data_IF_069419683196
#
_entry.id   IF_069419683196
#
_cell.length_a   1.000
_cell.length_b   1.000
_cell.length_c   1.000
_cell.angle_alpha   90.00
_cell.angle_beta   90.00
_cell.angle_gamma   90.00
#
_symmetry.space_group_name_H-M   'P 1'
#
loop_
_entity.id
_entity.type
_entity.pdbx_description
1 polymer ?
#
# COMPACT_ATOMS: atom_id res chain seq x y z
N UNK A 1 29.51 33.73 12.50
CA UNK A 1 30.35 34.04 11.79
C UNK A 1 31.61 34.24 11.70
N UNK A 2 32.29 34.65 12.01
CA UNK A 2 33.75 35.34 12.66
C UNK A 2 34.54 33.36 12.71
N UNK A 3 33.83 32.75 13.27
CA UNK A 3 34.50 31.03 13.30
C UNK A 3 34.25 30.53 11.69
N UNK A 4 33.70 30.75 10.79
CA UNK A 4 33.18 30.04 9.80
C UNK A 4 34.70 30.29 8.95
N UNK A 5 34.48 32.15 9.13
CA UNK A 5 35.40 32.84 8.12
C UNK A 5 37.20 32.53 8.70
N UNK A 6 37.47 32.14 9.74
CA UNK A 6 38.80 31.56 10.53
C UNK A 6 38.81 29.64 9.45
N UNK A 7 37.96 29.15 9.80
CA UNK A 7 38.11 27.89 9.30
C UNK A 7 38.50 28.23 7.71
N UNK A 8 37.80 28.46 6.85
CA UNK A 8 37.50 29.19 5.26
C UNK A 8 39.11 29.63 5.32
N UNK A 9 39.83 30.36 5.62
CA UNK A 9 41.13 31.05 5.58
C UNK A 9 41.94 29.34 5.98
N UNK A 10 42.16 28.92 6.98
CA UNK A 10 42.89 27.77 7.11
C UNK A 10 42.78 26.90 6.30
N UNK A 11 41.50 26.72 5.79
CA UNK A 11 41.67 25.42 4.35
C UNK A 11 42.35 26.14 3.19
N UNK A 12 41.76 27.19 3.11
CA UNK A 12 42.64 28.12 1.83
C UNK A 12 44.41 27.97 1.93
N UNK A 13 45.17 28.29 2.90
CA UNK A 13 46.33 28.00 3.19
C UNK A 13 46.57 26.12 2.59
N UNK A 14 45.92 25.26 1.88
CA UNK A 14 46.70 24.38 1.81
C UNK A 14 47.34 23.27 2.18
N UNK A 15 48.01 23.85 3.66
CA UNK A 15 48.64 23.24 4.09
C UNK A 15 48.20 22.01 5.26
N UNK A 16 47.07 22.00 5.32
CA UNK A 16 46.13 20.77 6.40
C UNK A 16 46.73 19.20 5.69
N UNK A 17 46.83 18.32 6.18
CA UNK A 17 46.43 16.84 5.70
C UNK A 17 45.43 16.72 4.97
N UNK A 18 45.54 15.71 4.32
CA UNK A 18 43.55 15.78 3.72
C UNK A 18 42.57 14.88 4.95
N UNK A 19 43.31 14.28 5.91
CA UNK A 19 42.18 14.05 7.22
C UNK A 19 42.74 15.03 7.79
N UNK A 20 42.76 16.02 8.04
CA UNK A 20 42.17 17.29 8.93
C UNK A 20 41.68 18.21 8.01
N UNK A 21 41.50 18.39 6.49
CA UNK A 21 41.04 19.07 5.10
C UNK A 21 39.88 18.23 5.80
N UNK A 22 39.34 17.28 5.87
CA UNK A 22 37.94 16.61 5.92
C UNK A 22 36.93 16.78 7.24
N UNK A 23 37.79 17.11 8.19
CA UNK A 23 37.43 17.84 9.26
C UNK A 23 37.06 19.12 9.05
N UNK A 24 37.90 19.58 8.73
CA UNK A 24 37.54 21.59 8.47
C UNK A 24 36.22 21.43 8.03
N UNK A 25 35.98 20.72 6.59
CA UNK A 25 35.40 21.06 5.68
C UNK A 25 33.44 20.50 6.17
N UNK A 26 33.62 19.45 7.12
CA UNK A 26 32.84 19.10 8.10
C UNK A 26 31.69 20.19 8.92
N UNK A 27 33.10 20.50 9.74
CA UNK A 27 32.69 21.81 10.84
C UNK A 27 32.32 23.11 9.86
N UNK A 28 32.51 23.07 8.57
CA UNK A 28 31.95 24.73 7.55
C UNK A 28 30.91 24.69 7.43
N UNK A 29 30.54 23.09 7.03
CA UNK A 29 29.17 22.67 6.29
C UNK A 29 28.19 22.66 7.66
N UNK A 30 28.70 22.04 8.78
CA UNK A 30 27.78 22.43 9.77
C UNK A 30 27.20 23.85 10.68
N UNK A 31 28.62 25.00 10.45
CA UNK A 31 28.42 25.98 10.82
C UNK A 31 28.01 27.25 10.02
N UNK A 32 27.60 26.99 9.36
CA UNK A 32 27.35 27.48 8.12
C UNK A 32 25.14 27.20 8.04
N UNK A 33 25.03 25.88 8.18
CA UNK A 33 23.69 25.39 8.44
C UNK A 33 23.39 26.24 9.86
N UNK A 34 23.86 26.16 10.78
CA UNK A 34 23.52 26.63 12.12
C UNK A 34 23.12 28.46 11.77
N UNK A 35 23.69 29.05 11.04
CA UNK A 35 23.39 30.41 11.22
C UNK A 35 22.98 30.70 9.90
N UNK A 36 21.95 29.43 9.17
CA UNK A 36 20.69 29.20 8.26
C UNK A 36 21.65 29.78 7.01
N UNK A 37 22.73 30.00 6.52
CA UNK A 37 23.03 30.55 5.34
C UNK A 37 23.49 28.71 4.59
N UNK A 38 21.89 28.52 3.82
CA UNK A 38 22.25 27.07 3.11
C UNK A 38 22.88 27.05 1.86
N UNK A 39 22.92 28.21 1.01
CA UNK A 39 23.84 27.84 0.27
C UNK A 39 25.66 27.59 -0.01
N UNK A 40 25.85 28.59 1.46
CA UNK A 40 27.16 27.79 1.49
C UNK A 40 27.46 26.46 2.43
N UNK A 41 26.18 26.38 3.45
CA UNK A 41 26.38 25.08 4.16
C UNK A 41 25.97 23.76 3.16
N UNK A 42 25.79 23.72 2.30
CA UNK A 42 25.26 22.85 0.87
C UNK A 42 26.98 22.91 0.05
N UNK A 43 27.31 24.17 -0.07
CA UNK A 43 28.65 23.92 -1.12
C UNK A 43 29.46 23.13 -0.16
N UNK A 44 29.86 23.49 1.48
CA UNK A 44 30.74 22.41 2.04
C UNK A 44 30.15 21.49 2.37
N UNK A 45 28.96 20.99 2.61
CA UNK A 45 28.40 19.84 2.48
C UNK A 45 28.67 18.66 1.26
N UNK A 46 28.47 19.21 0.43
CA UNK A 46 28.92 18.93 -1.11
C UNK A 46 30.66 18.49 -0.84
N UNK A 47 31.07 19.06 -0.79
CA UNK A 47 32.74 19.05 -0.53
C UNK A 47 32.89 17.71 0.09
N UNK A 48 32.81 18.04 1.24
CA UNK A 48 32.85 16.46 2.33
C UNK A 48 32.69 15.29 1.76
N UNK A 49 31.77 15.38 1.15
CA UNK A 49 31.29 13.93 -0.10
C UNK A 49 32.13 14.06 -1.01
N UNK A 50 32.68 15.27 -1.96
CA UNK A 50 33.28 14.73 -2.88
C UNK A 50 34.71 14.45 -2.48
N UNK A 51 35.54 14.82 -1.43
CA UNK A 51 36.94 14.63 -0.55
C UNK A 51 36.58 13.18 0.02
N UNK A 52 35.67 12.00 0.10
CA UNK A 52 35.57 10.92 0.26
C UNK A 52 35.48 10.35 1.81
N UNK A 53 34.41 12.03 2.36
CA UNK A 53 33.27 11.61 3.09
C UNK A 53 32.16 10.45 3.11
N UNK A 54 31.99 9.82 4.44
CA UNK A 54 31.16 9.04 4.30
C UNK A 54 29.93 9.01 5.66
N UNK A 55 30.24 10.11 6.44
CA UNK A 55 29.20 9.86 7.24
C UNK A 55 27.70 10.34 7.33
N UNK A 56 26.84 9.27 7.44
CA UNK A 56 25.36 9.61 7.19
C UNK A 56 24.48 10.45 8.05
N UNK A 57 25.47 11.12 8.83
CA UNK A 57 24.82 11.97 9.25
C UNK A 57 25.03 13.86 8.80
N UNK A 58 26.21 13.53 7.80
CA UNK A 58 26.58 14.65 7.22
C UNK A 58 25.74 14.44 5.68
N UNK A 59 25.26 13.47 5.23
CA UNK A 59 24.45 13.20 3.77
C UNK A 59 22.82 13.49 4.36
N UNK A 60 22.35 13.10 5.65
CA UNK A 60 21.36 13.40 6.29
C UNK A 60 21.19 15.18 6.21
N UNK A 61 22.39 15.56 6.71
CA UNK A 61 22.18 17.42 6.63
C UNK A 61 22.28 17.67 5.52
N UNK A 62 22.55 17.40 4.41
CA UNK A 62 22.71 18.01 3.09
C UNK A 62 21.46 17.89 2.66
N UNK A 63 20.96 16.75 2.87
CA UNK A 63 19.31 16.67 2.06
C UNK A 63 18.57 17.66 2.99
N UNK A 64 18.82 17.96 4.29
CA UNK A 64 17.89 18.51 5.10
C UNK A 64 18.26 20.41 4.33
N UNK A 65 19.67 20.34 4.12
CA UNK A 65 20.10 21.46 3.91
C UNK A 65 19.07 22.15 2.58
N UNK A 66 19.27 20.88 1.47
CA UNK A 66 18.62 21.38 0.59
C UNK A 66 17.06 21.56 0.50
N UNK A 67 16.51 21.01 1.30
CA UNK A 67 14.91 20.91 1.48
C UNK A 67 14.70 22.39 2.44
N UNK A 68 15.55 23.16 3.43
CA UNK A 68 15.25 24.51 3.67
C UNK A 68 15.49 25.25 2.84
N UNK A 69 16.74 25.05 2.04
CA UNK A 69 17.20 25.98 0.58
C UNK A 69 16.10 25.84 -0.29
N UNK A 70 15.01 25.52 -0.05
CA UNK A 70 13.93 24.95 -1.00
C UNK A 70 14.33 24.12 -2.20
N UNK A 71 15.55 23.87 -2.24
CA UNK A 71 15.97 22.56 -3.54
C UNK A 71 15.48 21.31 -3.77
N UNK A 72 14.29 21.13 -3.71
CA UNK A 72 13.66 20.13 -3.79
C UNK A 72 14.02 18.96 -4.82
N UNK A 73 14.29 19.45 -6.22
CA UNK A 73 15.07 18.07 -7.13
C UNK A 73 16.29 17.80 -6.42
N UNK A 74 17.30 18.74 -5.79
CA UNK A 74 18.92 17.96 -5.24
C UNK A 74 18.52 17.59 -3.64
N UNK A 75 17.50 17.82 -2.83
CA UNK A 75 16.89 17.24 -1.67
C UNK A 75 16.19 15.78 -2.03
N UNK A 76 15.63 15.63 -2.87
CA UNK A 76 14.85 13.90 -3.58
C UNK A 76 16.29 13.19 -4.22
N UNK A 77 17.09 13.78 -5.23
CA UNK A 77 18.27 13.25 -5.60
C UNK A 77 19.00 12.60 -4.52
N UNK A 78 19.46 13.63 -3.58
CA UNK A 78 20.42 13.08 -2.46
C UNK A 78 19.28 11.84 -1.29
N UNK A 79 18.50 12.18 -1.13
CA UNK A 79 17.82 10.78 -0.70
C UNK A 79 17.52 10.07 -1.14
N UNK A 80 16.98 9.91 -2.39
CA UNK A 80 17.08 8.41 -3.20
C UNK A 80 18.50 7.78 -3.09
N UNK A 81 19.55 8.70 -3.27
CA UNK A 81 20.63 7.95 -3.42
C UNK A 81 21.26 7.05 -1.88
N UNK A 82 20.77 8.15 -0.75
CA UNK A 82 20.96 7.45 0.30
C UNK A 82 20.35 6.08 0.46
N UNK A 83 18.84 6.28 0.39
CA UNK A 83 17.99 5.04 0.61
C UNK A 83 18.88 3.82 -0.03
N UNK A 84 19.01 3.98 -1.73
CA UNK A 84 19.81 3.18 -2.48
C UNK A 84 20.75 2.93 -1.81
N UNK A 85 21.89 3.21 -1.13
CA UNK A 85 22.57 2.85 -0.22
C UNK A 85 22.48 2.04 0.98
N UNK A 86 21.29 1.99 1.41
CA UNK A 86 20.90 1.88 2.70
C UNK A 86 20.16 0.00 2.08
N UNK A 87 18.98 0.33 0.84
CA UNK A 87 19.06 -0.94 0.24
C UNK A 87 20.20 -2.22 0.01
N UNK A 88 20.97 -1.07 -0.89
CA UNK A 88 21.99 -2.37 -1.44
C UNK A 88 22.70 -3.07 0.35
N UNK A 89 23.37 -2.04 0.98
CA UNK A 89 23.77 -2.16 2.19
C UNK A 89 22.68 -3.39 3.38
N UNK A 90 21.51 -3.37 2.67
CA UNK A 90 20.12 -4.69 3.51
C UNK A 90 19.89 -3.93 4.48
N UNK A 91 20.46 -2.57 4.80
CA UNK A 91 19.89 -1.30 6.04
C UNK A 91 18.09 -1.33 5.86
N UNK A 92 17.79 -1.26 6.63
CA UNK A 92 16.03 -1.00 6.66
C UNK A 92 16.53 0.76 6.47
N UNK A 93 16.03 1.48 5.77
CA UNK A 93 15.25 2.99 5.52
C UNK A 93 14.55 3.02 6.84
N UNK A 94 15.01 4.40 8.11
CA UNK A 94 14.21 5.10 8.43
C UNK A 94 12.93 5.45 8.15
N UNK A 95 12.30 5.59 9.18
CA UNK A 95 10.39 6.52 8.80
C UNK A 95 10.76 7.55 8.24
N UNK A 96 11.51 8.56 8.78
CA UNK A 96 11.35 9.80 8.42
C UNK A 96 11.80 9.73 7.46
N UNK A 97 13.27 9.23 6.82
CA UNK A 97 13.70 9.27 5.56
C UNK A 97 12.65 8.88 4.73
N UNK A 98 11.50 7.86 4.83
CA UNK A 98 10.52 7.26 3.68
C UNK A 98 9.01 8.65 3.47
N UNK A 99 8.93 9.07 5.08
CA UNK A 99 8.25 10.32 5.31
C UNK A 99 8.71 11.74 4.54
N UNK A 100 10.10 12.10 4.46
CA UNK A 100 10.41 12.89 3.64
C UNK A 100 10.86 12.86 2.58
N UNK A 101 10.76 11.94 2.01
CA UNK A 101 10.72 11.19 0.09
C UNK A 101 9.30 11.14 -0.44
N UNK A 102 8.35 11.13 0.34
CA UNK A 102 7.06 11.37 0.14
C UNK A 102 6.78 12.67 0.33
N UNK A 103 6.66 13.22 1.33
CA UNK A 103 6.87 14.87 1.32
C UNK A 103 7.14 15.75 0.20
N UNK A 104 8.77 15.30 0.05
CA UNK A 104 9.42 15.93 -1.48
C UNK A 104 8.33 16.20 -2.68
N UNK A 105 8.43 14.43 -2.57
CA UNK A 105 7.62 14.08 -3.82
C UNK A 105 6.05 14.50 -4.10
N UNK A 106 5.37 14.63 -3.07
CA UNK A 106 3.99 15.61 -3.11
C UNK A 106 3.88 16.86 -3.36
N UNK A 107 5.29 17.73 -2.62
CA UNK A 107 5.42 19.42 -3.04
C UNK A 107 6.27 19.46 -4.74
N UNK A 108 6.44 18.39 -5.17
CA UNK A 108 7.12 18.69 -6.88
C UNK A 108 6.12 18.38 -7.75
N UNK A 109 4.66 17.89 -6.91
CA UNK A 109 3.49 17.06 -7.76
C UNK A 109 3.91 16.02 -8.59
N UNK A 110 4.89 15.14 -8.20
CA UNK A 110 5.27 14.04 -8.70
C UNK A 110 4.50 12.72 -7.44
N UNK A 111 3.24 12.35 -8.73
CA UNK A 111 2.50 11.46 -7.68
C UNK A 111 3.26 10.10 -7.47
N UNK A 112 3.87 9.64 -8.95
CA UNK A 112 4.44 8.32 -9.13
C UNK A 112 5.64 8.26 -7.83
N UNK A 113 6.48 8.91 -7.80
CA UNK A 113 7.36 8.45 -6.89
C UNK A 113 6.91 8.98 -5.26
N UNK A 114 5.28 10.11 -4.92
CA UNK A 114 4.48 10.00 -3.78
C UNK A 114 4.03 8.48 -3.61
N UNK A 115 3.65 7.87 -4.51
CA UNK A 115 3.02 6.34 -4.27
C UNK A 115 4.18 5.61 -4.06
N UNK A 116 5.38 4.99 -4.79
CA UNK A 116 6.55 4.88 -4.28
C UNK A 116 7.33 4.89 -2.68
N UNK A 117 7.27 5.96 -3.01
CA UNK A 117 7.25 6.09 -1.31
C UNK A 117 6.42 5.57 -0.23
N UNK A 118 5.21 5.79 -0.34
CA UNK A 118 4.20 4.85 0.61
C UNK A 118 3.90 3.65 0.04
N UNK A 119 4.32 3.31 -0.43
CA UNK A 119 4.33 1.94 -0.63
C UNK A 119 5.42 1.06 0.14
N UNK A 120 6.95 1.90 -0.01
CA UNK A 120 8.10 1.70 1.29
C UNK A 120 7.48 2.02 2.70
N UNK A 121 7.02 2.95 2.70
CA UNK A 121 6.81 3.27 4.20
C UNK A 121 5.51 1.68 4.87
N UNK A 122 4.50 1.40 4.07
CA UNK A 122 3.60 0.08 4.55
C UNK A 122 4.69 -0.68 4.48
N UNK A 123 5.66 -1.00 3.23
CA UNK A 123 6.34 -2.18 3.48
C UNK A 123 7.35 -2.86 4.94
N UNK A 124 7.93 -1.59 5.18
CA UNK A 124 9.12 -0.91 6.35
C UNK A 124 8.02 -0.80 7.63
N UNK A 125 7.22 -0.11 7.41
CA UNK A 125 6.12 0.65 8.64
C UNK A 125 5.06 0.01 8.63
N UNK A 126 4.04 -0.48 8.87
CA UNK A 126 2.78 -0.92 8.28
C UNK A 126 2.12 -0.45 9.14
N UNK A 127 1.68 1.19 9.09
CA UNK A 127 0.85 1.82 10.05
C UNK A 127 -0.46 2.20 9.05
N UNK A 128 -1.69 2.11 9.74
CA UNK A 128 -2.92 2.77 9.50
C UNK A 128 -3.63 3.72 8.23
N UNK A 129 -2.61 4.97 9.22
CA UNK A 129 -2.33 5.82 7.87
C UNK A 129 -1.87 5.75 6.69
N UNK A 130 -1.04 5.10 6.36
CA UNK A 130 -0.28 5.01 5.36
C UNK A 130 -1.24 3.88 3.89
N UNK A 131 -1.40 3.17 5.28
CA UNK A 131 -2.42 2.26 4.44
C UNK A 131 -3.74 3.04 3.67
N UNK A 132 -4.08 3.79 4.87
CA UNK A 132 -5.25 4.72 4.50
C UNK A 132 -5.07 5.54 3.46
N UNK A 133 -3.91 6.42 3.12
CA UNK A 133 -3.48 6.97 1.98
C UNK A 133 -3.17 6.27 0.69
N UNK A 134 -2.60 5.14 0.92
CA UNK A 134 -2.65 4.07 -0.49
C UNK A 134 -4.20 4.05 -0.94
N UNK A 135 -5.10 3.14 -0.09
CA UNK A 135 -6.10 2.83 -0.53
C UNK A 135 -7.14 4.37 -1.07
N UNK A 136 -7.12 5.22 -0.61
CA UNK A 136 -7.09 7.00 -1.07
C UNK A 136 -6.95 6.66 -2.44
N UNK A 137 -5.43 6.63 -2.60
CA UNK A 137 -4.99 7.57 -3.60
C UNK A 137 -5.83 6.03 -5.05
N UNK A 138 -5.65 4.81 -4.65
CA UNK A 138 -6.63 3.84 -5.31
C UNK A 138 -7.56 4.42 -6.01
N UNK A 139 -8.55 4.58 -5.13
CA UNK A 139 -9.73 4.89 -5.04
C UNK A 139 -10.30 6.31 -5.97
N UNK A 140 -9.60 7.64 -5.79
CA UNK A 140 -9.13 8.40 -6.09
C UNK A 140 -8.61 8.72 -7.56
N UNK A 141 -7.80 7.54 -8.05
CA UNK A 141 -7.37 7.76 -9.60
C UNK A 141 -8.52 7.99 -10.37
N UNK A 142 -8.35 8.82 -11.44
CA UNK A 142 -8.97 8.96 -12.75
C UNK A 142 -9.20 7.76 -13.30
N UNK A 143 -10.40 7.06 -13.77
CA UNK A 143 -10.56 5.48 -14.53
C UNK A 143 -10.86 4.50 -13.16
N UNK A 144 -11.25 4.38 -12.16
CA UNK A 144 -10.61 3.82 -11.24
C UNK A 144 -12.40 3.20 -11.09
N UNK A 145 -13.00 1.91 -11.88
CA UNK A 145 -14.19 1.61 -11.68
C UNK A 145 -15.22 1.25 -10.65
N UNK A 146 -16.33 1.97 -9.90
CA UNK A 146 -17.61 1.27 -9.22
C UNK A 146 -17.25 0.31 -8.88
N UNK A 147 -17.62 -0.72 -10.01
CA UNK A 147 -17.66 -2.37 -9.37
C UNK A 147 -16.62 -2.32 -8.51
N UNK A 148 -15.36 -1.94 -8.30
CA UNK A 148 -14.52 -2.69 -7.75
C UNK A 148 -14.61 -2.35 -6.10
N UNK A 149 -16.06 -1.65 -5.71
CA UNK A 149 -16.22 -1.04 -4.49
C UNK A 149 -15.65 -2.32 -3.44
N UNK A 150 -16.27 -3.71 -3.76
CA UNK A 150 -16.55 -4.31 -2.96
C UNK A 150 -15.23 -5.15 -2.51
N UNK A 151 -13.98 -4.89 -4.07
CA UNK A 151 -12.99 -5.26 -3.59
C UNK A 151 -11.84 -4.51 -2.83
N UNK A 152 -12.11 -2.86 -3.18
CA UNK A 152 -11.65 -1.98 -2.22
C UNK A 152 -11.99 -2.73 -0.78
N UNK A 153 -13.09 -2.61 0.10
CA UNK A 153 -13.58 -2.96 1.03
C UNK A 153 -12.70 -3.75 2.04
N UNK A 154 -12.86 -5.26 0.62
CA UNK A 154 -12.22 -6.38 1.08
C UNK A 154 -10.60 -6.41 1.77
N UNK A 155 -9.79 -5.22 1.00
CA UNK A 155 -8.42 -5.01 1.11
C UNK A 155 -8.79 -3.54 2.13
N UNK A 156 -9.42 -3.19 2.95
CA UNK A 156 -9.66 -1.74 3.47
C UNK A 156 -9.69 -3.31 4.84
N UNK A 157 -10.52 -4.18 4.97
CA UNK A 157 -11.09 -4.93 5.97
C UNK A 157 -9.32 -5.80 6.53
N UNK A 158 -8.98 -6.26 5.47
CA UNK A 158 -7.63 -6.63 5.15
C UNK A 158 -6.83 -6.23 6.44
N UNK A 159 -5.97 -4.97 5.86
CA UNK A 159 -5.31 -3.98 6.14
C UNK A 159 -5.96 -3.31 7.47
N UNK A 160 -7.07 -3.51 8.11
CA UNK A 160 -7.48 -3.09 9.62
C UNK A 160 -7.98 -1.87 9.43
N UNK A 161 -8.55 -0.84 8.19
CA UNK A 161 -9.15 0.31 7.51
C UNK A 161 -10.90 0.19 8.03
N UNK A 162 -11.19 -0.74 8.22
CA UNK A 162 -12.91 -0.34 8.51
C UNK A 162 -12.79 -0.50 10.11
N UNK A 163 -13.61 1.16 10.62
CA UNK A 163 -13.60 1.36 11.59
C UNK A 163 -15.10 2.26 12.04
N UNK A 164 -15.67 2.02 11.64
CA UNK A 164 -17.45 2.26 12.00
C UNK A 164 -18.26 1.35 11.53
N UNK A 165 -19.45 1.36 12.05
CA UNK A 165 -20.39 0.93 11.50
C UNK A 165 -21.33 0.89 10.69
N UNK A 166 -20.83 2.83 9.42
CA UNK A 166 -21.73 2.38 8.51
C UNK A 166 -20.32 1.83 7.29
N UNK A 167 -19.29 1.65 7.68
CA UNK A 167 -18.22 0.52 6.77
C UNK A 167 -18.60 -0.92 6.86
N UNK A 168 -18.91 -1.50 8.05
CA UNK A 168 -19.14 -3.02 7.98
C UNK A 168 -20.73 -2.99 7.31
N UNK A 169 -21.46 -2.11 7.22
CA UNK A 169 -22.96 -2.04 6.71
C UNK A 169 -22.52 -2.20 5.36
N UNK A 170 -22.26 -1.25 5.09
CA UNK A 170 -21.94 -0.96 3.34
C UNK A 170 -21.37 -1.86 2.59
N UNK A 171 -20.16 -2.41 3.67
CA UNK A 171 -19.20 -3.54 2.65
C UNK A 171 -20.65 -4.88 2.86
N UNK A 172 -21.46 -5.41 3.90
CA UNK A 172 -22.00 -6.09 3.83
C UNK A 172 -23.21 -5.87 2.91
N UNK A 173 -23.77 -5.12 2.81
CA UNK A 173 -24.62 -4.60 1.61
C UNK A 173 -24.11 -4.76 -0.10
N UNK A 174 -22.89 -4.66 -0.14
CA UNK A 174 -22.08 -4.83 -1.32
C UNK A 174 -21.75 -6.31 -2.04
N UNK A 175 -21.72 -7.15 -0.71
CA UNK A 175 -21.37 -8.38 -0.59
C UNK A 175 -22.35 -8.90 -1.02
N UNK A 176 -23.87 -8.64 -0.75
CA UNK A 176 -25.40 -9.41 -0.99
C UNK A 176 -25.52 -9.04 -2.50
N UNK A 177 -25.69 -7.38 -2.95
CA UNK A 177 -25.60 -7.16 -4.03
C UNK A 177 -24.92 -8.29 -5.50
N UNK A 178 -23.56 -8.33 -4.60
CA UNK A 178 -22.80 -9.00 -5.35
C UNK A 178 -23.13 -10.46 -5.69
N UNK A 179 -24.28 -10.78 -4.75
CA UNK A 179 -24.22 -12.23 -4.97
C UNK A 179 -23.61 -12.88 -3.84
N UNK A 180 -23.07 -12.54 -2.54
CA UNK A 180 -22.09 -13.38 -2.32
C UNK A 180 -22.50 -12.90 -0.70
N UNK A 181 -23.95 -14.07 -0.45
CA UNK A 181 -24.59 -13.28 1.14
C UNK A 181 -23.56 -14.34 1.96
N UNK A 182 -23.08 -15.26 1.84
CA UNK A 182 -22.02 -15.87 2.94
C UNK A 182 -21.33 -14.72 3.41
N UNK A 183 -19.88 -14.07 2.69
CA UNK A 183 -19.58 -12.96 2.69
C UNK A 183 -19.98 -12.12 3.28
N UNK A 184 -21.74 -11.20 2.77
CA UNK A 184 -22.03 -10.28 3.36
C UNK A 184 -22.14 -10.51 5.03
N UNK A 185 -22.85 -11.79 5.08
CA UNK A 185 -22.82 -12.70 6.58
C UNK A 185 -21.82 -12.41 7.59
N UNK A 186 -20.97 -13.05 7.10
CA UNK A 186 -19.50 -13.22 7.86
C UNK A 186 -19.04 -11.52 8.13
N UNK A 187 -19.15 -10.45 7.40
CA UNK A 187 -18.63 -8.70 7.18
C UNK A 187 -19.31 -8.36 8.42
N UNK A 188 -21.04 -8.83 8.33
CA UNK A 188 -21.88 -7.86 9.74
C UNK A 188 -21.57 -8.61 10.68
N UNK A 189 -21.81 -9.71 10.94
CA UNK A 189 -21.39 -10.51 12.17
C UNK A 189 -19.83 -10.40 13.11
N UNK A 190 -18.82 -9.73 11.61
CA UNK A 190 -17.77 -9.12 12.70
C UNK A 190 -18.07 -7.88 13.09
N UNK A 191 -18.79 -7.14 12.15
CA UNK A 191 -19.07 -5.78 12.87
C UNK A 191 -19.87 -5.71 14.63
N UNK A 192 -20.25 -6.48 14.78
CA UNK A 192 -21.13 -7.43 16.28
C UNK A 192 -20.33 -6.90 17.08
N UNK A 193 -19.49 -8.21 16.65
CA UNK A 193 -18.05 -8.79 17.39
C UNK A 193 -17.40 -8.12 17.99
N UNK A 194 -17.15 -7.06 16.87
CA UNK A 194 -15.90 -5.65 17.64
C UNK A 194 -16.96 -4.71 17.96
N UNK A 195 -18.00 -4.89 18.58
CA UNK A 195 -19.00 -4.42 19.20
C UNK A 195 -19.40 -2.45 18.36
N UNK A 196 -19.02 -2.89 16.88
CA UNK A 196 -19.56 -1.23 16.09
C UNK A 196 -20.74 -1.94 15.68
N UNK A 197 -21.36 -2.70 15.78
CA UNK A 197 -22.38 -3.44 15.37
C UNK A 197 -23.50 -3.64 16.41
N UNK A 198 -25.29 -3.38 16.04
CA UNK A 198 -26.00 -4.03 17.31
C UNK A 198 -26.32 -3.20 18.68
N UNK A 199 -25.56 -1.94 18.62
CA UNK A 199 -25.65 -1.06 19.60
C UNK A 199 -25.98 0.61 19.21
N UNK A 200 -26.70 1.16 20.03
CA UNK A 200 -27.25 2.79 19.43
C UNK A 200 -28.60 2.87 18.89
N UNK A 201 -28.47 3.58 18.68
CA UNK A 201 -30.16 4.04 17.90
C UNK A 201 -30.33 3.05 16.76
N UNK A 202 -29.06 3.07 15.70
CA UNK A 202 -29.25 2.14 14.70
C UNK A 202 -29.92 0.51 14.86
N UNK A 203 -29.18 -0.16 16.27
CA UNK A 203 -29.00 -1.34 16.30
C UNK A 203 -30.18 -2.23 15.72
N UNK A 204 -31.68 -1.78 15.62
CA UNK A 204 -32.26 -2.60 14.45
C UNK A 204 -32.16 -2.84 13.54
N UNK A 205 -31.82 -1.50 13.26
CA UNK A 205 -31.22 -1.41 11.71
C UNK A 205 -30.35 -2.55 11.48
N UNK A 206 -29.21 -2.81 12.30
CA UNK A 206 -27.92 -3.64 11.98
C UNK A 206 -28.68 -5.13 12.88
N UNK A 207 -29.31 -5.14 13.14
CA UNK A 207 -30.29 -6.59 13.21
C UNK A 207 -30.69 -7.05 12.02
N UNK A 208 -31.43 -6.20 11.37
CA UNK A 208 -32.48 -6.59 9.97
C UNK A 208 -31.05 -6.98 8.88
N UNK A 209 -30.02 -6.09 9.13
CA UNK A 209 -29.15 -6.38 8.18
C UNK A 209 -28.48 -8.03 8.08
N UNK A 210 -28.02 -8.11 9.33
CA UNK A 210 -28.08 -9.39 9.69
C UNK A 210 -28.63 -10.39 9.36
N UNK A 211 -30.16 -10.47 9.93
CA UNK A 211 -31.13 -11.80 9.58
C UNK A 211 -30.99 -11.28 8.39
N UNK A 212 -30.91 -10.54 7.24
CA UNK A 212 -31.06 -10.74 5.88
C UNK A 212 -30.09 -11.60 5.57
N UNK A 213 -28.96 -11.20 5.66
CA UNK A 213 -27.71 -11.75 4.93
C UNK A 213 -27.72 -12.99 5.43
N UNK A 214 -27.98 -14.00 6.80
CA UNK A 214 -28.20 -15.29 7.32
C UNK A 214 -29.36 -15.56 6.47
N UNK A 215 -30.53 -15.12 6.22
CA UNK A 215 -31.06 -15.97 5.57
C UNK A 215 -30.82 -15.82 4.25
N UNK A 216 -30.63 -15.01 3.42
CA UNK A 216 -29.59 -14.85 1.80
C UNK A 216 -28.61 -16.32 1.97
N UNK A 217 -28.00 -16.43 2.83
CA UNK A 217 -26.88 -17.19 3.10
C UNK A 217 -27.14 -18.43 2.71
N UNK A 218 -28.21 -18.59 3.82
CA UNK A 218 -28.88 -20.09 3.75
C UNK A 218 -29.50 -20.74 2.78
N UNK A 219 -30.12 -19.82 2.17
CA UNK A 219 -31.06 -19.97 0.40
C UNK A 219 -29.58 -20.36 -0.60
N UNK A 220 -28.54 -19.11 -0.40
CA UNK A 220 -28.08 -19.56 -1.65
C UNK A 220 -27.13 -20.86 -1.48
N UNK A 221 -27.07 -21.81 -0.33
CA UNK A 221 -26.35 -22.67 -0.13
C UNK A 221 -27.63 -23.88 -0.46
N UNK A 222 -28.31 -23.65 -0.49
CA UNK A 222 -29.33 -24.73 -1.19
C UNK A 222 -29.35 -24.60 -2.96
N UNK A 223 -29.13 -23.59 -3.50
CA UNK A 223 -28.66 -23.84 -4.73
C UNK A 223 -27.79 -23.82 -5.73
N UNK A 224 -26.21 -23.76 -4.59
CA UNK A 224 -25.43 -23.66 -5.27
C UNK A 224 -25.60 -25.23 -6.11
N UNK A 225 -25.91 -26.27 -5.37
CA UNK A 225 -25.44 -27.57 -6.44
C UNK A 225 -25.95 -27.65 -7.88
N UNK A 226 -27.47 -26.81 -8.03
CA UNK A 226 -28.28 -26.55 -8.62
C UNK A 226 -27.36 -25.48 -9.91
N UNK A 227 -27.06 -24.45 -9.42
CA UNK A 227 -26.23 -23.70 -9.95
C UNK A 227 -24.91 -24.13 -10.80
N UNK A 228 -24.44 -25.19 -9.76
CA UNK A 228 -22.77 -26.07 -10.42
C UNK A 228 -22.88 -26.82 -11.82
N UNK A 229 -24.10 -27.30 -11.87
CA UNK A 229 -24.67 -28.39 -12.88
C UNK A 229 -24.91 -27.29 -14.21
N UNK A 230 -25.89 -26.19 -14.02
CA UNK A 230 -25.75 -25.03 -15.09
C UNK A 230 -24.64 -24.29 -15.53
N UNK A 231 -23.80 -23.65 -14.55
CA UNK A 231 -22.73 -23.19 -15.12
C UNK A 231 -21.80 -24.29 -15.87
N UNK A 232 -21.39 -25.10 -15.42
CA UNK A 232 -20.64 -26.32 -16.41
C UNK A 232 -21.72 -26.33 -18.13
N UNK A 233 -22.87 -25.95 -18.35
CA UNK A 233 -23.46 -26.17 -19.89
C UNK A 233 -23.25 -24.89 -20.50
N UNK A 234 -22.96 -23.49 -19.65
CA UNK A 234 -22.94 -22.47 -20.30
C UNK A 234 -21.23 -22.45 -21.61
N UNK A 235 -21.30 -21.63 -21.99
CA UNK A 235 -20.37 -21.42 -23.47
C UNK A 235 -19.14 -20.44 -22.80
N UNK A 236 -19.95 -19.87 -21.50
CA UNK A 236 -18.47 -19.09 -21.29
C UNK A 236 -18.18 -19.70 -19.56
N UNK A 237 -16.85 -18.60 -19.52
CA UNK A 237 -16.57 -18.98 -17.99
C UNK A 237 -17.09 -18.41 -16.65
N UNK A 238 -18.22 -17.07 -16.69
CA UNK A 238 -18.30 -16.05 -15.76
C UNK A 238 -19.46 -17.06 -14.70
N UNK A 239 -20.22 -18.03 -14.86
CA UNK A 239 -20.81 -18.68 -13.70
C UNK A 239 -20.39 -19.37 -13.08
N UNK A 240 -18.98 -20.20 -13.31
CA UNK A 240 -17.81 -20.96 -12.90
C UNK A 240 -17.09 -20.18 -12.41
N UNK A 241 -16.75 -19.15 -12.31
CA UNK A 241 -15.63 -17.94 -11.56
C UNK A 241 -16.90 -17.38 -10.19
N UNK A 242 -17.98 -17.05 -10.55
CA UNK A 242 -19.00 -16.62 -9.53
C UNK A 242 -19.44 -17.33 -8.13
N UNK A 243 -19.44 -18.75 -8.90
CA UNK A 243 -20.08 -20.05 -8.00
C UNK A 243 -18.45 -20.37 -7.47
N UNK A 244 -17.44 -20.56 -7.96
CA UNK A 244 -16.45 -21.22 -7.24
C UNK A 244 -16.08 -19.74 -6.37
N UNK A 245 -16.21 -18.20 -6.69
CA UNK A 245 -16.49 -17.99 -5.50
C UNK A 245 -17.11 -17.42 -4.23
N UNK A 246 -18.19 -18.12 -4.42
CA UNK A 246 -19.61 -18.65 -3.53
C UNK A 246 -19.28 -19.68 -2.87
N UNK A 247 -18.69 -20.54 -2.91
CA UNK A 247 -17.88 -21.93 -2.74
C UNK A 247 -17.07 -21.41 -1.61
N UNK A 248 -15.84 -20.32 -2.15
CA UNK A 248 -14.86 -20.04 -1.20
C UNK A 248 -15.46 -19.27 -0.20
N UNK A 249 -16.47 -18.24 -0.05
CA UNK A 249 -17.09 -17.40 1.14
C UNK A 249 -17.84 -18.46 1.58
N UNK A 250 -18.31 -19.98 1.60
CA UNK A 250 -19.06 -20.66 2.60
C UNK A 250 -17.21 -21.83 3.18
N UNK A 251 -17.01 -21.56 2.65
CA UNK A 251 -15.15 -22.01 3.50
C UNK A 251 -15.02 -23.53 2.71
N UNK A 252 -15.53 -23.51 1.37
CA UNK A 252 -15.29 -24.65 0.51
C UNK A 252 -14.06 -24.59 -0.14
N UNK A 253 -13.19 -24.29 -0.12
CA UNK A 253 -11.88 -23.88 -0.88
C UNK A 253 -11.46 -24.22 -1.73
N UNK A 254 -11.13 -25.68 -1.85
CA UNK A 254 -10.55 -26.40 -2.95
C UNK A 254 -11.99 -26.81 -4.34
N UNK A 255 -13.13 -26.72 -4.04
CA UNK A 255 -13.98 -26.96 -5.08
C UNK A 255 -14.33 -25.29 -5.36
N UNK A 256 -14.37 -24.37 -5.12
CA UNK A 256 -14.27 -23.21 -5.19
C UNK A 256 -12.69 -22.74 -5.79
N UNK A 257 -11.88 -23.08 -5.44
CA UNK A 257 -10.50 -23.01 -6.53
C UNK A 257 -10.73 -23.47 -7.88
N UNK A 258 -11.02 -24.86 -7.47
CA UNK A 258 -11.45 -25.97 -8.97
C UNK A 258 -12.02 -25.08 -9.75
N UNK A 259 -13.51 -24.55 -9.43
CA UNK A 259 -14.33 -24.24 -10.71
C UNK A 259 -13.46 -22.49 -11.03
N UNK A 260 -13.07 -21.81 -9.87
CA UNK A 260 -12.98 -20.89 -10.20
C UNK A 260 -11.68 -20.52 -11.97
N UNK A 261 -10.73 -21.49 -11.15
CA UNK A 261 -9.56 -22.16 -12.25
C UNK A 261 -9.93 -22.99 -13.66
N UNK A 262 -11.28 -23.36 -13.67
CA UNK A 262 -12.31 -23.71 -14.65
C UNK A 262 -12.50 -22.98 -15.65
N UNK A 263 -13.80 -21.63 -14.63
CA UNK A 263 -13.97 -20.67 -15.45
C UNK A 263 -12.80 -20.07 -16.03
N UNK A 264 -12.04 -19.30 -15.42
CA UNK A 264 -10.85 -18.61 -15.88
C UNK A 264 -10.03 -19.28 -17.10
N UNK A 265 -10.27 -20.09 -17.61
CA UNK A 265 -9.49 -21.33 -18.10
C UNK A 265 -10.24 -21.42 -19.51
N UNK A 266 -11.87 -21.19 -19.26
CA UNK A 266 -12.91 -21.73 -20.34
C UNK A 266 -12.97 -20.27 -20.80
N UNK A 267 -12.85 -18.92 -20.21
CA UNK A 267 -12.80 -17.88 -20.90
C UNK A 267 -14.15 -17.21 -21.51
N UNK A 268 -14.10 -16.57 -22.06
CA UNK A 268 -15.05 -15.25 -21.96
C UNK A 268 -15.68 -14.41 -21.24
N UNK A 269 -14.34 -14.19 -20.34
CA UNK A 269 -15.48 -13.24 -19.56
C UNK A 269 -15.15 -12.07 -19.63
N UNK A 270 -16.41 -11.36 -19.51
CA UNK A 270 -16.95 -10.23 -19.55
C UNK A 270 -15.65 -9.26 -18.89
N UNK A 271 -14.75 -9.86 -17.61
CA UNK A 271 -13.89 -9.10 -17.26
C UNK A 271 -13.13 -10.34 -16.22
N UNK A 272 -11.85 -10.49 -17.42
CA UNK A 272 -10.66 -11.49 -17.06
C UNK A 272 -10.14 -10.72 -15.48
N UNK A 273 -9.56 -9.78 -15.65
CA UNK A 273 -9.31 -9.38 -14.56
C UNK A 273 -9.59 -9.30 -13.23
N UNK A 274 -10.87 -8.91 -13.12
CA UNK A 274 -11.42 -9.22 -12.30
C UNK A 274 -11.75 -10.73 -11.55
N UNK A 275 -12.35 -11.63 -12.44
CA UNK A 275 -11.75 -12.55 -12.10
C UNK A 275 -10.59 -13.36 -11.99
N UNK A 276 -9.11 -12.87 -12.52
CA UNK A 276 -7.99 -13.54 -11.71
C UNK A 276 -7.79 -12.80 -10.44
N UNK A 277 -8.14 -11.79 -10.04
CA UNK A 277 -8.26 -11.03 -8.78
C UNK A 277 -8.95 -11.62 -7.63
N UNK A 278 -10.02 -12.14 -7.87
CA UNK A 278 -11.21 -12.98 -7.27
C UNK A 278 -10.37 -14.06 -6.86
N UNK A 279 -9.88 -15.18 -8.43
CA UNK A 279 -8.81 -16.00 -8.10
C UNK A 279 -7.96 -16.24 -7.26
N UNK A 280 -7.28 -15.05 -6.97
CA UNK A 280 -5.57 -14.59 -6.39
C UNK A 280 -6.59 -14.46 -5.03
N UNK A 281 -7.44 -13.58 -4.77
CA UNK A 281 -8.63 -13.97 -3.28
C UNK A 281 -8.62 -14.90 -2.72
N UNK A 282 -9.30 -15.96 -3.79
CA UNK A 282 -9.47 -17.10 -3.24
C UNK A 282 -8.07 -17.71 -3.00
N UNK A 283 -7.23 -18.43 -3.45
CA UNK A 283 -6.13 -18.95 -2.96
C UNK A 283 -5.72 -18.43 -1.53
N UNK A 284 -5.79 -16.78 -1.17
CA UNK A 284 -5.47 -15.99 -0.01
C UNK A 284 -6.35 -16.85 1.36
N UNK A 285 -7.42 -16.75 1.13
CA UNK A 285 -8.41 -17.26 1.93
C UNK A 285 -8.39 -18.45 2.47
N UNK A 286 -8.05 -19.41 1.22
CA UNK A 286 -7.68 -20.97 1.21
C UNK A 286 -6.08 -21.30 2.12
N UNK A 287 -5.51 -20.05 2.65
CA UNK A 287 -4.34 -19.94 2.82
C UNK A 287 -2.74 -20.35 1.89
N UNK A 288 -3.20 -20.51 0.62
CA UNK A 288 -2.23 -20.51 -0.35
C UNK A 288 -1.84 -19.26 -0.95
N UNK A 289 -0.97 -18.82 0.11
CA UNK A 289 -0.46 -17.03 0.03
C UNK A 289 0.75 -17.59 -0.97
N UNK A 290 1.75 -18.35 -1.36
CA UNK A 290 2.41 -18.31 -2.70
C UNK A 290 2.02 -18.19 -4.23
N UNK A 291 0.53 -18.95 -4.36
CA UNK A 291 -0.10 -19.09 -5.43
C UNK A 291 -1.41 -17.60 -5.68
N UNK A 292 -1.57 -17.24 -3.93
CA UNK A 292 -1.85 -15.64 -4.30
C UNK A 292 -1.13 -14.70 -5.03
N UNK A 293 -0.16 -14.69 -4.37
CA UNK A 293 1.07 -13.76 -4.71
C UNK A 293 1.46 -13.97 -6.42
N UNK A 294 0.91 -15.14 -6.91
CA UNK A 294 1.36 -15.29 -7.98
C UNK A 294 0.30 -14.74 -9.12
N UNK A 295 -0.79 -15.27 -8.62
CA UNK A 295 -2.35 -15.34 -9.45
C UNK A 295 -2.46 -13.43 -9.43
N UNK A 296 -1.99 -12.34 -7.57
CA UNK A 296 -1.72 -11.21 -8.21
C UNK A 296 -1.22 -10.62 -9.03
N UNK A 297 0.20 -11.16 -9.16
CA UNK A 297 1.29 -10.13 -10.13
C UNK A 297 0.44 -10.73 -11.54
N UNK A 298 -0.36 -11.54 -12.19
CA UNK A 298 -1.08 -11.85 -13.02
C UNK A 298 -2.09 -10.66 -13.39
N UNK A 299 -2.66 -10.19 -12.36
CA UNK A 299 -3.66 -8.99 -12.81
C UNK A 299 -2.94 -7.41 -13.45
N UNK A 300 -3.85 -7.28 -14.73
CA UNK A 300 -3.39 -5.86 -15.21
C UNK A 300 -4.90 -5.22 -14.93
N UNK A 301 -4.72 -4.39 -16.07
CA UNK A 301 -5.67 -3.05 -15.70
C UNK A 301 -5.48 -2.00 -15.67
N UNK A 302 -6.03 -0.85 -16.21
CA UNK A 302 -5.56 0.74 -15.51
C UNK A 302 -7.18 1.25 -14.68
N UNK A 303 -8.07 0.46 -14.55
CA UNK A 303 -9.51 0.64 -13.42
C UNK A 303 -9.15 0.49 -12.54
N UNK A 304 -7.97 0.26 -11.84
CA UNK A 304 -7.92 0.16 -10.12
C UNK A 304 -7.62 -1.20 -9.60
N UNK A 305 -7.92 -2.12 -10.91
CA UNK A 305 -7.73 -3.56 -10.92
C UNK A 305 -6.35 -4.26 -10.39
N UNK A 306 -5.34 -3.69 -11.25
CA UNK A 306 -4.05 -4.28 -11.32
C UNK A 306 -3.31 -3.33 -9.78
N UNK A 307 -4.10 -2.00 -9.07
CA UNK A 307 -3.58 -1.24 -8.31
C UNK A 307 -3.97 -1.87 -6.70
N UNK A 308 -5.25 -2.81 -7.11
CA UNK A 308 -5.55 -3.40 -6.07
C UNK A 308 -5.21 -4.63 -5.53
N UNK A 309 -4.58 -5.37 -6.62
CA UNK A 309 -3.71 -6.54 -6.96
C UNK A 309 -2.43 -6.32 -6.10
N UNK A 310 -1.60 -5.19 -6.69
CA UNK A 310 -0.50 -4.59 -5.70
C UNK A 310 -1.06 -4.32 -5.00
N UNK A 311 -1.54 -3.85 -3.96
CA UNK A 311 -2.02 -3.78 -2.62
C UNK A 311 -2.34 -4.97 -2.10
N UNK A 312 -2.79 -5.94 -2.25
CA UNK A 312 -2.91 -7.05 -1.95
C UNK A 312 -1.73 -7.89 -1.74
N UNK A 313 -0.87 -8.18 -2.85
CA UNK A 313 1.10 -8.85 -2.69
C UNK A 313 1.50 -8.16 -1.07
N UNK A 314 1.12 -6.38 -1.22
CA UNK A 314 1.95 -5.86 -0.14
C UNK A 314 1.46 -6.40 1.24
N UNK A 315 -0.21 -6.07 1.27
CA UNK A 315 -0.68 -6.62 3.23
C UNK A 315 -0.75 -8.22 3.13
N UNK A 316 0.00 -9.18 1.90
CA UNK A 316 0.27 -10.70 1.90
C UNK A 316 1.60 -10.21 2.85
N UNK A 317 2.89 -9.80 2.17
CA UNK A 317 4.06 -10.07 2.63
C UNK A 317 4.41 -8.59 3.47
N UNK A 318 3.84 -7.87 3.72
CA UNK A 318 3.75 -6.94 4.97
C UNK A 318 2.24 -6.33 5.90
N UNK A 319 1.53 -7.47 6.44
CA UNK A 319 0.74 -7.48 7.10
C UNK A 319 0.51 -6.40 8.55
N UNK A 320 -0.58 -5.25 8.47
CA UNK A 320 -0.08 -4.69 9.72
C UNK A 320 -0.41 -5.92 10.77
N UNK A 321 0.36 -5.40 11.53
CA UNK A 321 0.41 -5.78 13.13
C UNK A 321 -0.68 -5.62 14.29
#
# INVERSE_FOLDING_TARGET
>A
ETAAKSFEAVIATGRLSSGDQIKYVQTLGGLYYRIKDYPKAITWLSRYLKEGGDDPKIRALLVQTYYLNNDLARASQALRADLQADDKAGRTPSEDQLQLLANLAARQNDKAAYANAMERLVAHYPKKEYWADLLNRVQSKPGYADRLALDLYRLKLASGQLNSAAQYMEMSQLALQAGFPAEGKKIVELGFQNNLLGTGPEAARHKRLRDLAAKSAAEDVKTMAQGEADANKNKDGIGLVNLGYAYITTDQFEKGISLMEQGVRKGELKRPEDAKLHLALAYLQAGKKAKAIQMFKTVQGNDGTSDLARLWVMQINHPMN
#
